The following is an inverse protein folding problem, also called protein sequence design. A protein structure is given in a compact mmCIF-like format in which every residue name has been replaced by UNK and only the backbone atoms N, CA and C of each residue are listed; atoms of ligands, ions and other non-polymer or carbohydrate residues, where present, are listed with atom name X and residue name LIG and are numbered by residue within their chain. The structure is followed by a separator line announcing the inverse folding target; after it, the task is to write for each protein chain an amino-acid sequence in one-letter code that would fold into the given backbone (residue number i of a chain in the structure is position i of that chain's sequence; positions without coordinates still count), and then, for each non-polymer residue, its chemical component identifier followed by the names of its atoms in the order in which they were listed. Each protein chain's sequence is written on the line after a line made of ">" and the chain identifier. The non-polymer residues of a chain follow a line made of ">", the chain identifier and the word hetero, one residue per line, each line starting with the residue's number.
data_IF_681072702222
#
_entry.id   IF_681072702222
#
_cell.length_a   1.000
_cell.length_b   1.000
_cell.length_c   1.000
_cell.angle_alpha   90.00
_cell.angle_beta   90.00
_cell.angle_gamma   90.00
#
_symmetry.space_group_name_H-M   'P 1'
#
loop_
_entity.id
_entity.type
_entity.pdbx_description
1 polymer ?
#
# COMPACT_ATOMS: atom_id res chain seq x y z
N UNK A 1 -21.51 -1.42 1.47
CA UNK A 1 -19.86 -1.65 1.27
C UNK A 1 -19.12 -1.45 2.77
N UNK A 2 -18.41 -2.64 2.86
CA UNK A 2 -17.79 -2.03 4.27
C UNK A 2 -16.51 -1.21 3.77
N UNK A 3 -16.63 0.48 4.52
CA UNK A 3 -15.55 0.72 5.07
C UNK A 3 -14.59 0.13 6.07
N UNK A 4 -13.24 -0.04 5.80
CA UNK A 4 -12.56 -0.78 6.30
C UNK A 4 -11.68 0.67 7.39
N UNK A 5 -11.52 0.09 8.59
CA UNK A 5 -11.59 1.37 9.72
C UNK A 5 -10.09 0.45 10.23
N UNK A 6 -8.44 1.07 10.75
CA UNK A 6 -7.85 0.42 11.43
C UNK A 6 -7.77 -0.46 12.47
N UNK A 7 -9.00 -0.40 12.81
CA UNK A 7 -9.29 -1.49 14.15
C UNK A 7 -9.74 -3.03 13.32
N UNK A 8 -9.95 -3.19 12.16
CA UNK A 8 -10.71 -3.68 11.00
C UNK A 8 -9.51 -4.74 10.43
N UNK A 9 -9.51 -5.95 10.67
CA UNK A 9 -8.23 -6.40 9.68
C UNK A 9 -8.87 -7.07 8.28
N UNK A 10 -8.66 -6.12 7.06
CA UNK A 10 -8.85 -6.75 5.77
C UNK A 10 -8.46 -7.99 5.37
N UNK A 11 -9.25 -9.38 5.37
CA UNK A 11 -8.43 -10.09 4.61
C UNK A 11 -9.62 -10.58 3.66
N UNK A 12 -9.75 -9.79 2.68
CA UNK A 12 -10.44 -9.98 1.24
C UNK A 12 -9.37 -10.94 0.35
N UNK A 13 -9.20 -12.51 1.03
CA UNK A 13 -8.47 -13.24 -0.01
C UNK A 13 -9.56 -14.19 -0.71
N UNK A 14 -9.81 -13.87 -1.83
CA UNK A 14 -11.03 -15.04 -2.51
C UNK A 14 -10.56 -14.99 -3.86
N UNK A 15 -9.44 -15.57 -4.46
CA UNK A 15 -9.84 -16.17 -5.77
C UNK A 15 -11.16 -16.64 -5.97
N UNK A 16 -12.25 -16.57 -5.95
CA UNK A 16 -13.71 -17.27 -5.93
C UNK A 16 -13.64 -18.58 -6.57
N UNK A 17 -13.60 -19.36 -5.65
CA UNK A 17 -14.09 -20.68 -6.61
C UNK A 17 -15.65 -20.17 -6.55
N UNK A 18 -16.16 -20.17 -7.17
CA UNK A 18 -17.80 -19.72 -7.75
C UNK A 18 -17.74 -21.21 -8.72
N UNK A 19 -18.32 -21.75 -8.74
CA UNK A 19 -19.16 -23.06 -9.12
C UNK A 19 -20.01 -22.39 -10.91
N UNK A 20 -19.67 -21.40 -10.99
CA UNK A 20 -20.75 -20.52 -12.11
C UNK A 20 -19.95 -19.69 -12.83
N UNK A 21 -18.52 -19.80 -13.02
CA UNK A 21 -17.70 -19.53 -13.80
C UNK A 21 -17.76 -17.87 -13.88
N UNK A 22 -17.85 -16.95 -13.07
CA UNK A 22 -17.64 -15.10 -13.49
C UNK A 22 -16.96 -14.49 -12.16
N UNK A 23 -15.56 -14.29 -13.24
CA UNK A 23 -14.45 -13.50 -12.37
C UNK A 23 -15.49 -12.63 -11.03
N UNK A 24 -15.08 -12.90 -9.67
CA UNK A 24 -15.72 -11.59 -9.52
C UNK A 24 -14.73 -10.39 -9.08
N UNK A 25 -14.88 -9.24 -9.65
CA UNK A 25 -14.26 -8.12 -9.56
C UNK A 25 -14.50 -6.86 -8.56
N UNK A 26 -13.55 -7.28 -7.09
CA UNK A 26 -14.18 -5.81 -6.09
C UNK A 26 -14.24 -4.23 -6.99
N UNK A 27 -15.80 -3.48 -5.91
CA UNK A 27 -15.80 -2.58 -7.07
C UNK A 27 -16.06 -1.76 -5.68
N UNK A 28 -15.55 -0.45 -5.60
CA UNK A 28 -16.11 0.64 -4.63
C UNK A 28 -15.09 0.22 -2.90
N UNK A 29 -13.97 -0.26 -3.16
CA UNK A 29 -12.65 -0.07 -1.67
C UNK A 29 -12.07 0.72 -1.48
N UNK A 30 -12.00 1.17 -0.45
CA UNK A 30 -11.43 2.17 -0.09
C UNK A 30 -10.38 2.02 1.16
N UNK A 31 -9.38 2.78 1.27
CA UNK A 31 -8.47 2.58 2.06
C UNK A 31 -8.24 4.09 2.43
N UNK A 32 -8.20 4.60 3.84
CA UNK A 32 -8.58 5.67 3.91
C UNK A 32 -7.91 6.07 6.04
N UNK A 33 -6.91 7.49 5.78
CA UNK A 33 -6.90 7.32 7.23
C UNK A 33 -5.58 6.71 8.14
N UNK A 34 -5.15 6.09 6.97
CA UNK A 34 -4.17 4.90 7.92
C UNK A 34 -2.73 5.73 7.55
N UNK A 35 -1.52 4.99 8.90
CA UNK A 35 -0.81 5.24 8.85
C UNK A 35 0.21 3.68 8.74
N UNK A 36 0.88 3.34 7.82
CA UNK A 36 1.50 1.91 7.60
C UNK A 36 3.07 2.20 7.53
N UNK A 37 3.58 1.74 8.53
CA UNK A 37 5.09 1.90 8.85
C UNK A 37 5.34 0.27 9.61
N UNK A 38 6.27 0.43 8.46
CA UNK A 38 7.12 -0.95 8.34
C UNK A 38 8.68 -1.13 8.93
N UNK A 39 8.86 -1.40 9.71
CA UNK A 39 10.16 -2.30 10.72
C UNK A 39 10.48 -3.41 10.44
N UNK A 40 11.79 -3.31 10.65
CA UNK A 40 12.14 -5.10 10.35
C UNK A 40 11.79 -5.72 8.32
N UNK A 41 11.93 -5.33 7.35
CA UNK A 41 11.76 -5.22 6.34
C UNK A 41 12.91 -6.97 6.03
N UNK A 42 12.40 -8.29 6.18
CA UNK A 42 13.37 -9.16 5.99
C UNK A 42 13.13 -9.80 4.60
N UNK A 43 13.67 -9.10 3.09
CA UNK A 43 12.82 -9.57 2.21
C UNK A 43 13.34 -10.69 1.66
N UNK A 44 12.13 -11.33 1.54
CA UNK A 44 11.69 -12.55 0.33
C UNK A 44 10.01 -12.37 0.19
N UNK A 45 9.87 -11.45 -0.44
CA UNK A 45 7.81 -11.96 -0.98
C UNK A 45 7.30 -10.86 -1.05
N UNK A 46 7.38 -10.31 -0.01
CA UNK A 46 6.45 -8.68 -0.10
C UNK A 46 6.66 -7.63 -1.25
N UNK A 47 6.21 -7.59 -2.41
CA UNK A 47 6.72 -6.62 -3.19
C UNK A 47 5.86 -5.21 -3.28
N UNK A 48 5.07 -5.35 -2.68
CA UNK A 48 4.47 -3.41 -2.11
C UNK A 48 3.44 -3.54 -0.71
N UNK A 49 3.47 -2.35 -0.38
CA UNK A 49 2.45 -2.29 0.55
C UNK A 49 1.33 -2.83 0.88
N UNK A 50 0.40 -1.49 -0.16
CA UNK A 50 -0.66 -2.15 -0.84
C UNK A 50 -1.01 -2.55 -2.07
N UNK A 51 -1.58 -3.18 -2.50
CA UNK A 51 -1.99 -3.62 -3.28
C UNK A 51 -3.55 -3.57 -3.71
N UNK A 52 -3.97 -3.48 -5.11
CA UNK A 52 -4.63 -3.61 -5.72
C UNK A 52 -5.27 -4.54 -6.59
N UNK A 53 -5.54 -5.95 -6.41
CA UNK A 53 -5.58 -7.05 -7.21
C UNK A 53 -7.43 -7.13 -7.57
N UNK A 54 -7.28 -7.32 -9.26
CA UNK A 54 -8.84 -7.66 -9.61
C UNK A 54 -9.80 -6.36 -9.08
N UNK A 55 -9.35 -5.16 -8.78
CA UNK A 55 -10.43 -4.35 -8.40
C UNK A 55 -11.14 -2.77 -9.43
N UNK A 56 -12.12 -2.33 -9.54
CA UNK A 56 -12.53 -1.09 -9.96
C UNK A 56 -13.13 0.15 -8.93
N UNK A 57 -13.22 1.29 -9.45
CA UNK A 57 -13.74 2.82 -8.52
C UNK A 57 -13.45 2.13 -6.73
N UNK A 58 -11.69 1.86 -7.07
CA UNK A 58 -11.42 2.14 -5.77
C UNK A 58 -10.52 2.72 -5.32
N UNK A 59 -10.22 3.54 -3.88
CA UNK A 59 -9.18 4.34 -3.77
C UNK A 59 -8.54 4.12 -2.34
N UNK A 60 -7.39 5.35 -2.33
CA UNK A 60 -6.44 5.44 -1.67
C UNK A 60 -6.95 7.33 -0.67
N UNK A 61 -6.95 7.43 0.27
CA UNK A 61 -7.35 8.79 0.59
C UNK A 61 -6.44 9.07 2.08
N UNK A 62 -5.62 9.86 2.15
CA UNK A 62 -5.37 10.46 3.28
C UNK A 62 -4.39 8.89 3.94
N UNK A 63 -3.87 8.16 3.05
CA UNK A 63 -3.07 7.42 3.25
C UNK A 63 -1.26 7.96 3.32
N UNK A 64 -0.77 7.27 4.72
CA UNK A 64 1.14 7.30 4.77
C UNK A 64 1.14 6.29 5.06
N UNK A 65 2.79 5.73 3.62
CA UNK A 65 3.31 4.67 3.86
C UNK A 65 4.68 4.95 4.30
N UNK A 66 5.62 4.48 5.07
CA UNK A 66 6.93 4.32 5.45
C UNK A 66 7.67 3.48 5.25
N UNK A 67 8.68 3.22 4.75
CA UNK A 67 9.65 2.39 4.47
C UNK A 67 9.03 1.48 4.22
N UNK A 68 8.97 1.51 2.27
CA UNK A 68 8.68 0.48 1.74
C UNK A 68 9.41 -0.66 1.20
N UNK A 69 9.43 -1.94 0.89
CA UNK A 69 10.06 -2.84 0.14
C UNK A 69 10.21 -2.41 -1.35
N UNK A 70 9.66 -2.34 -2.60
CA UNK A 70 9.94 -2.12 -3.92
C UNK A 70 9.28 -1.10 -4.02
N UNK A 71 7.92 -1.18 -3.77
CA UNK A 71 6.94 -0.52 -4.13
C UNK A 71 5.77 0.16 -3.23
N UNK A 72 5.31 1.21 -2.42
CA UNK A 72 4.68 1.90 -1.72
C UNK A 72 2.91 1.01 -2.17
N UNK A 73 2.54 1.10 -3.46
CA UNK A 73 1.69 0.73 -4.12
C UNK A 73 1.44 0.16 -5.68
N UNK A 74 1.43 -1.23 -5.77
CA UNK A 74 0.71 -2.24 -6.63
C UNK A 74 -0.58 -2.63 -7.25
N UNK A 75 -0.72 -2.32 -8.42
CA UNK A 75 -2.31 -2.68 -9.14
C UNK A 75 -1.67 -3.75 -10.31
N UNK A 76 -2.74 -4.81 -9.95
CA UNK A 76 -2.82 -6.02 -10.62
C UNK A 76 -4.46 -6.09 -11.83
N UNK A 77 -4.30 -6.26 -12.69
CA UNK A 77 -5.95 -6.06 -13.19
C UNK A 77 -7.06 -5.01 -12.26
N UNK A 78 -6.11 -4.11 -12.18
CA UNK A 78 -7.06 -2.79 -11.65
C UNK A 78 -7.51 -1.65 -12.39
N UNK A 79 -8.71 -1.18 -12.43
CA UNK A 79 -9.25 0.24 -13.50
C UNK A 79 -9.77 1.03 -12.31
N UNK A 80 -9.57 2.15 -12.92
CA UNK A 80 -10.02 3.11 -12.51
C UNK A 80 -10.15 3.99 -10.38
N UNK A 81 -8.58 3.67 -10.35
CA UNK A 81 -8.31 3.60 -8.89
C UNK A 81 -7.67 5.09 -8.63
N UNK A 82 -8.24 5.70 -7.88
CA UNK A 82 -7.91 7.18 -7.36
C UNK A 82 -7.26 7.30 -6.21
N UNK A 83 -5.93 7.69 -6.33
CA UNK A 83 -4.89 8.38 -4.66
C UNK A 83 -4.90 9.20 -4.71
N UNK A 84 -5.55 9.63 -3.66
CA UNK A 84 -5.11 11.39 -3.31
C UNK A 84 -4.67 11.61 -2.02
N UNK A 85 -4.66 13.05 -1.34
CA UNK A 85 -4.02 13.67 -0.52
C UNK A 85 -2.74 12.60 0.47
N UNK A 86 -2.50 11.70 -0.14
CA UNK A 86 -1.43 10.40 0.44
C UNK A 86 -0.02 11.02 0.25
N UNK A 87 1.09 9.95 1.36
CA UNK A 87 2.30 10.55 1.49
C UNK A 87 3.06 9.54 1.69
N UNK A 88 4.09 8.82 0.60
CA UNK A 88 4.48 7.65 0.53
C UNK A 88 5.92 8.08 0.56
N UNK A 89 7.03 7.30 1.78
CA UNK A 89 8.32 7.74 1.78
C UNK A 89 9.32 6.74 2.42
N UNK A 90 10.41 6.86 1.70
CA UNK A 90 11.25 5.65 2.43
C UNK A 90 11.91 6.58 3.82
N UNK A 91 12.18 5.64 4.52
CA UNK A 91 13.01 6.69 5.91
C UNK A 91 14.31 6.25 5.40
N UNK A 92 14.99 7.23 4.66
CA UNK A 92 16.17 7.62 4.84
C UNK A 92 17.30 7.13 5.97
N UNK A 93 17.31 5.98 6.13
CA UNK A 93 18.71 5.98 7.43
C UNK A 93 19.41 6.98 7.65
N UNK A 94 19.43 7.58 9.03
CA UNK A 94 20.65 9.20 9.37
C UNK A 94 21.47 8.22 9.43
N UNK A 95 22.74 8.85 8.12
CA UNK A 95 23.39 8.19 8.11
C UNK A 95 24.10 8.20 6.16
N UNK A 96 22.56 8.04 5.63
CA UNK A 96 22.59 8.51 4.01
C UNK A 96 23.05 9.68 3.48
N UNK A 97 22.75 10.94 4.39
CA UNK A 97 23.21 12.28 4.62
C UNK A 97 23.89 12.56 5.08
N UNK A 98 25.24 12.27 4.68
CA UNK A 98 26.89 12.76 4.79
C UNK A 98 27.21 13.41 6.14
N UNK A 99 27.58 13.20 7.12
CA UNK A 99 28.34 14.28 8.12
C UNK A 99 29.77 14.92 7.56
N UNK A 100 30.73 14.26 6.67
CA UNK A 100 31.53 14.76 6.03
C UNK A 100 31.64 16.49 5.54
N UNK A 101 30.49 17.14 5.39
CA UNK A 101 31.01 18.20 4.93
C UNK A 101 30.99 19.36 5.84
N UNK A 102 32.16 20.13 5.93
CA UNK A 102 32.66 21.05 7.16
C UNK A 102 32.89 21.08 8.12
N UNK A 103 34.77 20.82 8.29
CA UNK A 103 35.32 21.52 8.92
C UNK A 103 36.75 21.50 8.75
N UNK A 104 36.67 22.88 8.00
CA UNK A 104 37.80 23.72 7.52
C UNK A 104 37.90 24.74 8.71
N UNK A 105 38.34 24.99 9.50
CA UNK A 105 38.86 25.94 10.56
C UNK A 105 39.07 25.68 11.67
#
# INVERSE_FOLDING_TARGET
>A
MPNWRSSQNPQVSSWANNSSGSAYYGTGIGLEHLTVENTNLTSAGIDSIIEFGNVTQSWVKNVRTINGPRRHISFIQAIHIEIRDSYFCIEALEGALNPMALKHL
#
